data_IF_560403440778
#
_entry.id   IF_560403440778
#
_cell.length_a   1.000
_cell.length_b   1.000
_cell.length_c   1.000
_cell.angle_alpha   90.00
_cell.angle_beta   90.00
_cell.angle_gamma   90.00
#
_symmetry.space_group_name_H-M   'P 1'
#
loop_
_entity.id
_entity.type
_entity.pdbx_description
1 polymer ?
#
# COMPACT_ATOMS: atom_id res chain seq x y z
N UNK A 1 46.37 -55.16 7.74
CA UNK A 1 45.88 -55.66 6.22
C UNK A 1 44.16 -54.89 6.60
N UNK A 2 44.02 -53.33 5.52
CA UNK A 2 43.60 -53.35 4.36
C UNK A 2 42.27 -54.05 4.40
N UNK A 3 41.18 -52.90 4.07
CA UNK A 3 40.90 -51.79 3.25
C UNK A 3 39.16 -51.24 3.19
N UNK A 4 39.10 -50.14 3.35
CA UNK A 4 38.69 -49.04 2.19
C UNK A 4 37.87 -49.56 1.16
N UNK A 5 36.59 -49.00 1.24
CA UNK A 5 35.69 -48.48 0.29
C UNK A 5 34.58 -47.73 1.48
N UNK A 6 34.08 -46.61 1.08
CA UNK A 6 33.94 -45.78 -0.04
C UNK A 6 32.84 -44.52 0.32
N UNK A 7 33.12 -43.15 0.88
CA UNK A 7 32.28 -42.35 1.12
C UNK A 7 32.05 -41.54 -0.71
N UNK A 8 30.85 -41.76 -1.19
CA UNK A 8 30.79 -41.68 -2.49
C UNK A 8 29.25 -41.57 -2.97
N UNK A 9 28.15 -41.76 -1.90
CA UNK A 9 26.37 -41.47 -2.61
C UNK A 9 26.09 -40.66 -2.12
N UNK A 10 26.48 -39.84 -0.95
CA UNK A 10 25.43 -38.65 -0.47
C UNK A 10 25.01 -37.34 -1.26
N UNK A 11 25.98 -37.17 -2.24
CA UNK A 11 26.22 -35.80 -2.98
C UNK A 11 25.09 -35.54 -4.28
N UNK A 12 25.48 -37.05 -5.04
CA UNK A 12 24.52 -37.42 -6.15
C UNK A 12 23.26 -37.60 -6.12
N UNK A 13 22.66 -38.46 -4.53
CA UNK A 13 21.36 -38.71 -4.63
C UNK A 13 20.57 -37.35 -4.03
N UNK A 14 21.39 -36.24 -3.48
CA UNK A 14 20.92 -35.30 -3.14
C UNK A 14 20.64 -34.27 -4.13
N UNK A 15 21.48 -33.76 -5.08
CA UNK A 15 21.41 -33.69 -6.93
C UNK A 15 19.86 -34.04 -7.44
N UNK A 16 20.00 -35.36 -7.38
CA UNK A 16 19.16 -35.91 -8.35
C UNK A 16 17.19 -35.40 -7.48
N UNK A 17 17.53 -35.67 -5.90
CA UNK A 17 16.11 -35.00 -5.52
C UNK A 17 15.82 -33.57 -5.30
N UNK A 18 16.99 -32.96 -5.92
CA UNK A 18 16.34 -31.23 -5.40
C UNK A 18 16.09 -30.96 -7.15
N UNK A 19 16.76 -31.96 -8.35
CA UNK A 19 16.48 -31.49 -10.01
C UNK A 19 15.22 -32.33 -9.72
N UNK A 20 14.77 -33.48 -9.40
CA UNK A 20 13.40 -33.47 -9.01
C UNK A 20 12.40 -32.99 -8.78
N UNK A 21 12.99 -32.13 -7.48
CA UNK A 21 11.51 -31.34 -6.90
C UNK A 21 11.80 -29.75 -7.46
N UNK A 22 12.83 -29.50 -8.45
CA UNK A 22 12.93 -28.36 -9.36
C UNK A 22 12.15 -28.80 -10.46
N UNK A 23 12.40 -30.06 -10.71
CA UNK A 23 11.32 -29.92 -12.24
C UNK A 23 9.84 -30.20 -11.92
N UNK A 24 9.66 -30.99 -10.87
CA UNK A 24 7.85 -30.80 -10.23
C UNK A 24 7.53 -29.18 -9.93
N UNK A 25 8.49 -28.65 -9.28
CA UNK A 25 8.05 -27.02 -8.98
C UNK A 25 7.68 -26.50 -10.68
N UNK A 26 8.59 -26.89 -11.53
CA UNK A 26 8.27 -26.37 -13.04
C UNK A 26 7.64 -26.55 -13.30
N UNK A 27 7.14 -28.50 -13.55
CA UNK A 27 6.05 -28.58 -14.04
C UNK A 27 4.30 -28.20 -13.29
N UNK A 28 4.11 -27.77 -12.19
CA UNK A 28 3.04 -26.95 -11.33
C UNK A 28 2.91 -25.98 -12.34
N UNK A 29 3.92 -24.47 -12.38
CA UNK A 29 4.34 -23.73 -12.76
C UNK A 29 3.43 -23.88 -13.90
N UNK A 30 3.90 -24.31 -14.99
CA UNK A 30 3.28 -25.01 -16.82
C UNK A 30 1.56 -25.23 -16.80
N UNK A 31 1.00 -26.01 -15.34
CA UNK A 31 -0.36 -26.25 -15.04
C UNK A 31 -1.10 -25.29 -14.10
N UNK A 32 -0.72 -23.99 -14.28
CA UNK A 32 -1.80 -22.86 -13.44
C UNK A 32 -1.88 -22.35 -14.95
N UNK A 33 -2.90 -22.71 -15.86
CA UNK A 33 -3.98 -21.83 -16.52
C UNK A 33 -4.95 -20.69 -15.57
N UNK A 34 -4.17 -19.33 -15.42
CA UNK A 34 -5.02 -18.40 -14.68
C UNK A 34 -6.48 -18.27 -15.02
N UNK A 35 -7.24 -18.66 -14.05
CA UNK A 35 -8.56 -18.29 -14.21
C UNK A 35 -8.82 -16.62 -14.62
N UNK A 36 -9.51 -16.77 -15.93
CA UNK A 36 -10.37 -15.89 -16.24
C UNK A 36 -10.35 -14.68 -15.68
N UNK A 37 -9.69 -13.45 -16.40
CA UNK A 37 -10.05 -12.08 -16.22
C UNK A 37 -11.44 -11.91 -16.35
N UNK A 38 -12.40 -11.56 -15.17
CA UNK A 38 -13.66 -11.09 -15.82
C UNK A 38 -13.49 -9.32 -16.45
N UNK A 39 -13.56 -9.73 -17.58
CA UNK A 39 -13.49 -8.73 -18.42
C UNK A 39 -14.37 -9.25 -19.99
N UNK A 40 -15.48 -9.86 -19.86
CA UNK A 40 -16.36 -10.06 -21.26
C UNK A 40 -17.81 -10.06 -20.05
N UNK A 41 -18.17 -9.27 -19.52
CA UNK A 41 -20.12 -8.73 -19.51
C UNK A 41 -20.79 -8.44 -21.29
N UNK A 42 -21.42 -9.40 -21.82
CA UNK A 42 -21.83 -8.92 -22.87
C UNK A 42 -22.91 -7.92 -22.60
N UNK A 43 -22.34 -6.49 -23.84
CA UNK A 43 -23.03 -5.66 -24.50
C UNK A 43 -24.51 -5.90 -24.41
N UNK A 44 -25.37 -5.80 -24.09
CA UNK A 44 -26.96 -5.67 -24.70
C UNK A 44 -27.11 -4.99 -25.74
N UNK A 45 -27.52 -5.29 -27.27
CA UNK A 45 -27.75 -4.61 -28.08
C UNK A 45 -28.99 -3.63 -27.83
N UNK A 46 -29.17 -2.61 -28.59
CA UNK A 46 -29.64 -1.40 -28.90
C UNK A 46 -31.46 -2.33 -28.86
N UNK A 47 -32.21 -1.25 -27.98
CA UNK A 47 -33.56 -0.94 -28.54
C UNK A 47 -33.57 0.71 -28.67
N UNK A 48 -34.27 0.89 -29.78
CA UNK A 48 -34.29 2.79 -30.61
C UNK A 48 -35.43 2.83 -29.92
N UNK A 49 -35.91 3.96 -29.45
CA UNK A 49 -36.95 5.26 -29.18
C UNK A 49 -38.18 4.62 -29.23
N UNK A 50 -38.51 5.22 -28.13
CA UNK A 50 -39.83 6.66 -28.56
C UNK A 50 -40.62 6.95 -27.39
N UNK A 51 -40.71 8.65 -27.33
CA UNK A 51 -40.98 9.51 -26.18
C UNK A 51 -40.62 9.81 -25.20
N UNK A 52 -39.81 11.57 -25.21
CA UNK A 52 -39.88 12.41 -23.89
C UNK A 52 -41.08 13.35 -24.13
N UNK A 53 -41.07 13.73 -22.89
CA UNK A 53 -41.23 15.13 -22.99
C UNK A 53 -40.83 15.47 -21.86
N UNK A 54 -39.67 16.86 -21.82
CA UNK A 54 -39.54 18.04 -21.40
C UNK A 54 -38.52 18.07 -19.98
N UNK A 55 -38.01 18.90 -20.41
CA UNK A 55 -36.88 20.02 -19.68
C UNK A 55 -37.21 19.90 -18.05
N UNK A 56 -35.37 19.76 -17.49
CA UNK A 56 -35.11 20.47 -16.42
C UNK A 56 -33.52 20.85 -16.64
N UNK A 57 -33.66 22.13 -16.81
CA UNK A 57 -31.94 22.54 -17.07
C UNK A 57 -31.15 22.41 -15.68
N UNK A 58 -29.64 22.40 -16.27
CA UNK A 58 -28.76 22.39 -15.77
C UNK A 58 -27.69 22.98 -16.54
N UNK A 59 -27.09 23.99 -16.40
CA UNK A 59 -25.95 24.51 -17.43
C UNK A 59 -24.79 23.81 -16.54
N UNK A 60 -23.91 23.38 -17.66
CA UNK A 60 -22.50 23.35 -17.50
C UNK A 60 -21.17 24.32 -17.29
N UNK A 61 -20.44 24.44 -16.28
CA UNK A 61 -19.48 25.05 -16.39
C UNK A 61 -18.12 24.99 -16.81
N UNK A 62 -18.00 25.58 -17.57
CA UNK A 62 -17.04 25.22 -18.49
C UNK A 62 -17.05 26.17 -19.73
N UNK A 63 -16.34 27.43 -19.19
CA UNK A 63 -15.75 28.28 -20.60
C UNK A 63 -15.82 30.18 -19.82
N UNK A 64 -14.41 30.11 -20.39
CA UNK A 64 -13.82 31.81 -20.07
C UNK A 64 -12.86 31.73 -18.97
N UNK A 65 -11.37 31.57 -19.21
CA UNK A 65 -11.21 33.29 -19.76
C UNK A 65 -9.86 33.25 -20.60
N UNK A 66 -9.79 33.70 -21.77
CA UNK A 66 -8.84 34.28 -22.79
C UNK A 66 -8.80 35.84 -22.88
N UNK A 67 -7.73 36.56 -22.72
CA UNK A 67 -6.80 37.66 -23.04
C UNK A 67 -6.73 38.56 -21.83
N UNK A 68 -5.95 39.27 -21.93
CA UNK A 68 -4.84 39.58 -22.56
C UNK A 68 -3.78 40.59 -22.26
N UNK A 69 -2.27 40.95 -22.08
CA UNK A 69 -1.35 41.52 -21.95
C UNK A 69 -0.11 41.07 -22.45
N UNK A 70 -0.07 42.23 -24.07
CA UNK A 70 1.42 42.09 -24.65
C UNK A 70 2.32 43.07 -24.23
N UNK A 71 3.41 43.47 -24.66
CA UNK A 71 4.20 44.92 -24.91
C UNK A 71 6.18 44.71 -25.11
N UNK A 72 6.34 44.79 -25.99
CA UNK A 72 8.40 45.30 -25.80
C UNK A 72 9.57 44.12 -25.16
N UNK A 73 10.03 43.74 -25.75
CA UNK A 73 10.83 43.82 -27.24
C UNK A 73 12.27 44.33 -26.77
N UNK A 74 13.49 43.79 -27.07
CA UNK A 74 15.05 43.95 -27.51
C UNK A 74 15.61 43.08 -28.21
N UNK A 75 16.57 43.47 -28.74
CA UNK A 75 17.77 42.86 -29.59
C UNK A 75 18.74 43.06 -28.54
N UNK A 76 19.72 41.39 -28.34
CA UNK A 76 21.19 41.69 -28.70
C UNK A 76 21.80 40.17 -29.73
N UNK A 77 22.37 40.75 -30.51
CA UNK A 77 23.49 39.53 -31.61
C UNK A 77 24.85 40.51 -30.27
N UNK A 78 25.51 39.05 -30.08
CA UNK A 78 26.71 39.48 -30.92
C UNK A 78 27.75 37.81 -30.35
N UNK A 79 28.11 37.64 -31.79
CA UNK A 79 29.96 37.70 -31.93
C UNK A 79 30.54 36.05 -31.49
N UNK A 80 30.53 35.44 -32.46
CA UNK A 80 31.91 34.73 -32.15
C UNK A 80 33.51 35.06 -32.15
N UNK A 81 34.36 33.77 -31.55
CA UNK A 81 35.60 34.24 -31.43
C UNK A 81 36.24 32.96 -31.14
N UNK A 82 37.33 32.64 -31.76
CA UNK A 82 37.82 30.88 -31.56
C UNK A 82 38.97 30.31 -30.49
N UNK A 83 38.84 29.43 -30.18
CA UNK A 83 40.02 28.65 -29.79
C UNK A 83 40.16 27.15 -30.03
N UNK A 84 40.95 26.93 -31.56
CA UNK A 84 42.51 26.35 -31.41
C UNK A 84 42.20 25.10 -31.19
N UNK A 85 43.00 24.21 -32.07
CA UNK A 85 43.23 22.73 -32.36
C UNK A 85 44.39 22.87 -31.43
N UNK A 86 44.40 21.22 -30.97
CA UNK A 86 45.71 20.58 -30.09
C UNK A 86 45.54 19.41 -30.83
N UNK A 87 45.87 19.14 -31.86
CA UNK A 87 46.67 17.62 -31.86
C UNK A 87 47.73 16.95 -31.90
N UNK A 88 47.59 15.90 -30.86
CA UNK A 88 49.02 15.54 -30.33
C UNK A 88 48.51 14.32 -29.49
N UNK A 89 48.95 12.70 -30.21
CA UNK A 89 49.92 12.33 -30.71
C UNK A 89 49.71 10.90 -30.42
N UNK A 90 49.65 10.08 -31.49
CA UNK A 90 50.03 8.28 -30.91
C UNK A 90 50.42 7.87 -29.60
N UNK A 91 50.94 7.19 -29.10
CA UNK A 91 51.72 6.35 -28.35
C UNK A 91 50.74 5.35 -27.03
N UNK A 92 51.31 3.76 -27.83
CA UNK A 92 52.06 3.58 -26.93
C UNK A 92 50.35 2.42 -25.76
N UNK A 93 49.89 1.06 -26.48
CA UNK A 93 49.72 -0.16 -25.66
C UNK A 93 50.22 -0.32 -24.40
N UNK A 94 49.04 -0.37 -23.85
CA UNK A 94 48.45 -1.35 -22.09
C UNK A 94 47.30 -0.71 -21.49
N UNK A 95 46.03 -1.18 -22.26
CA UNK A 95 44.79 -1.16 -21.18
C UNK A 95 43.64 -1.19 -22.19
N UNK A 96 43.19 -2.57 -22.82
CA UNK A 96 42.29 -3.31 -22.77
C UNK A 96 41.62 -4.25 -22.43
N UNK A 97 41.82 -3.95 -21.37
CA UNK A 97 40.90 -5.11 -20.34
C UNK A 97 39.54 -3.86 -18.75
N UNK A 98 40.00 -2.92 -19.17
CA UNK A 98 39.50 -2.26 -17.97
C UNK A 98 38.63 -1.24 -18.85
N UNK A 99 37.35 -1.29 -19.98
CA UNK A 99 37.36 -0.05 -20.41
C UNK A 99 35.69 -0.59 -21.00
N UNK A 100 34.97 -1.13 -19.85
CA UNK A 100 33.29 -1.69 -20.16
C UNK A 100 32.77 -1.72 -19.06
N UNK A 101 33.20 -0.85 -17.80
CA UNK A 101 32.71 -0.47 -16.93
C UNK A 101 32.50 0.78 -16.08
N UNK A 102 32.58 1.38 -16.82
CA UNK A 102 33.18 3.26 -16.82
C UNK A 102 32.22 4.24 -18.15
N UNK A 103 31.65 3.23 -18.52
CA UNK A 103 30.56 4.00 -19.97
C UNK A 103 29.02 4.12 -19.22
N UNK A 104 28.92 4.45 -18.10
CA UNK A 104 27.32 4.33 -17.86
C UNK A 104 27.08 5.42 -16.36
N UNK A 105 28.32 6.17 -16.16
CA UNK A 105 28.37 7.55 -15.20
C UNK A 105 28.38 8.96 -16.00
N UNK A 106 27.81 9.05 -17.32
CA UNK A 106 27.36 10.18 -17.93
C UNK A 106 25.72 10.07 -18.35
N UNK A 107 24.99 9.61 -17.70
CA UNK A 107 23.20 10.30 -18.15
C UNK A 107 23.76 11.29 -16.94
N UNK A 108 23.78 12.97 -17.63
CA UNK A 108 23.55 13.65 -17.02
C UNK A 108 21.85 13.65 -16.59
N UNK A 109 22.07 13.61 -15.26
CA UNK A 109 20.70 13.78 -14.42
C UNK A 109 19.81 14.77 -15.21
N UNK A 110 18.37 14.63 -15.66
CA UNK A 110 17.46 15.21 -15.83
C UNK A 110 17.03 15.78 -14.49
N UNK A 111 17.95 16.75 -14.35
CA UNK A 111 16.75 17.16 -13.31
C UNK A 111 14.98 16.83 -13.36
N UNK A 112 14.42 16.10 -12.51
CA UNK A 112 12.88 15.66 -12.71
C UNK A 112 12.44 17.11 -12.85
N UNK A 113 11.68 16.99 -14.14
CA UNK A 113 10.64 17.94 -14.20
C UNK A 113 8.97 17.97 -13.06
N UNK A 114 9.65 19.26 -12.20
CA UNK A 114 8.92 19.10 -10.89
C UNK A 114 7.86 19.88 -11.60
N UNK A 115 6.30 19.66 -11.32
CA UNK A 115 4.94 20.86 -12.17
C UNK A 115 4.29 21.13 -10.09
N UNK A 116 4.25 22.38 -10.02
CA UNK A 116 2.77 22.55 -9.15
C UNK A 116 1.82 22.60 -9.45
N UNK A 117 1.23 21.85 -8.08
CA UNK A 117 -0.18 21.73 -8.49
C UNK A 117 -1.15 23.16 -7.95
N UNK A 118 -2.50 22.82 -8.36
CA UNK A 118 -2.64 23.87 -8.09
C UNK A 118 -3.18 23.98 -6.22
N UNK A 119 -3.36 22.66 -5.90
CA UNK A 119 -3.27 22.70 -4.42
C UNK A 119 -1.96 22.82 -3.59
N UNK A 120 -2.06 23.46 -2.21
CA UNK A 120 -0.74 23.63 -0.96
C UNK A 120 0.23 22.97 -1.26
N UNK A 121 1.20 23.06 -1.24
CA UNK A 121 2.32 21.85 -0.87
C UNK A 121 2.34 20.94 -1.84
N UNK A 122 1.46 20.52 -2.93
CA UNK A 122 1.67 19.02 -3.46
C UNK A 122 2.32 19.67 -4.86
N UNK A 123 2.96 18.43 -5.73
CA UNK A 123 3.78 18.86 -6.42
C UNK A 123 3.98 17.36 -6.88
N UNK A 124 3.71 17.06 -8.58
CA UNK A 124 3.92 16.35 -9.46
C UNK A 124 5.62 15.85 -10.35
N UNK A 125 5.90 14.98 -9.98
CA UNK A 125 7.06 14.66 -10.54
C UNK A 125 7.08 14.17 -11.92
N UNK A 126 6.98 14.57 -13.31
CA UNK A 126 6.56 13.37 -14.31
C UNK A 126 7.68 12.43 -14.82
N UNK A 127 8.63 13.13 -14.63
CA UNK A 127 9.97 11.74 -14.77
C UNK A 127 9.63 10.63 -14.07
N UNK A 128 8.75 10.54 -12.33
CA UNK A 128 9.25 9.55 -11.73
C UNK A 128 7.84 9.34 -11.67
N UNK A 129 6.89 9.90 -11.99
CA UNK A 129 5.37 9.57 -11.61
C UNK A 129 4.94 9.70 -10.10
N UNK A 130 5.85 10.64 -9.84
CA UNK A 130 4.94 10.99 -8.33
C UNK A 130 4.23 12.01 -7.81
N UNK A 131 3.03 11.38 -6.92
CA UNK A 131 2.78 12.98 -6.78
C UNK A 131 3.22 13.05 -4.78
N UNK A 132 3.58 14.09 -4.62
CA UNK A 132 4.23 14.43 -3.30
C UNK A 132 3.59 15.69 -2.65
N UNK A 133 2.97 15.61 -1.38
CA UNK A 133 2.49 16.65 -0.61
C UNK A 133 3.62 16.83 0.52
N UNK A 134 3.34 18.04 1.18
CA UNK A 134 3.52 18.30 1.96
C UNK A 134 3.12 18.89 3.21
N UNK A 135 1.65 19.07 2.96
CA UNK A 135 0.11 19.93 3.49
C UNK A 135 -0.29 18.61 4.22
N UNK A 136 -0.40 18.72 5.88
CA UNK A 136 -0.78 17.51 6.52
C UNK A 136 -1.97 18.16 6.95
N UNK A 137 -3.63 17.54 6.26
CA UNK A 137 -4.56 17.88 6.26
C UNK A 137 -5.13 16.77 7.65
N UNK A 138 -5.12 15.69 8.59
CA UNK A 138 -6.09 14.84 9.14
C UNK A 138 -7.52 14.90 9.44
N UNK A 139 -7.95 14.16 9.55
CA UNK A 139 -9.58 13.99 9.86
C UNK A 139 -10.58 14.56 8.39
N UNK A 140 -10.18 14.73 7.35
CA UNK A 140 -10.72 14.65 5.88
C UNK A 140 -11.12 13.81 5.01
N UNK A 141 -11.61 13.30 4.11
CA UNK A 141 -11.27 12.73 3.34
C UNK A 141 -10.92 12.63 2.29
N UNK A 142 -10.59 13.94 1.63
CA UNK A 142 -9.77 14.33 0.77
C UNK A 142 -8.30 14.30 0.76
N UNK A 143 -7.65 14.31 1.84
CA UNK A 143 -6.84 14.15 2.41
C UNK A 143 -5.78 12.42 2.20
N UNK A 144 -7.17 11.76 2.51
CA UNK A 144 -6.73 10.11 2.09
C UNK A 144 -6.03 9.57 1.07
N UNK A 145 -5.30 8.53 1.53
CA UNK A 145 -4.63 7.59 0.22
C UNK A 145 -5.66 6.28 0.04
N UNK A 146 -5.58 5.94 -1.32
CA UNK A 146 -6.11 4.65 -1.32
C UNK A 146 -5.13 3.63 -2.12
N UNK A 147 -4.63 2.74 -1.87
CA UNK A 147 -4.29 1.78 -2.42
C UNK A 147 -5.10 0.21 -2.81
N UNK A 148 -4.91 0.00 -3.96
CA UNK A 148 -5.83 -1.40 -4.09
C UNK A 148 -4.70 -2.22 -5.33
N UNK A 149 -4.96 -3.35 -5.26
CA UNK A 149 -4.20 -4.70 -6.47
C UNK A 149 -5.71 -5.13 -7.03
N UNK A 150 -7.08 -4.74 -7.04
CA UNK A 150 -8.18 -5.60 -7.77
C UNK A 150 -8.31 -6.38 -6.94
N UNK A 151 -7.57 -6.87 -5.53
CA UNK A 151 -8.53 -7.70 -4.90
C UNK A 151 -8.32 -7.58 -3.29
N UNK A 152 -7.44 -7.03 -2.79
CA UNK A 152 -6.94 -5.68 -1.30
C UNK A 152 -7.37 -4.76 -1.88
N UNK A 153 -8.41 -4.36 -0.84
CA UNK A 153 -8.27 -2.44 -1.08
C UNK A 153 -8.44 -1.76 0.20
N UNK A 154 -7.56 -0.56 0.08
CA UNK A 154 -7.86 0.37 1.08
C UNK A 154 -7.20 1.73 1.65
N UNK A 155 -8.06 2.49 1.97
CA UNK A 155 -7.78 3.73 2.31
C UNK A 155 -7.22 4.12 3.44
N UNK A 156 -6.54 5.20 3.57
CA UNK A 156 -5.33 5.55 4.91
C UNK A 156 -5.39 6.93 5.55
N UNK A 157 -5.21 7.06 6.20
CA UNK A 157 -5.02 8.78 7.03
C UNK A 157 -3.63 9.32 6.49
N UNK A 158 -4.07 10.67 6.50
CA UNK A 158 -3.10 11.11 5.79
C UNK A 158 -1.95 11.48 6.53
N UNK A 159 -1.91 11.11 7.69
CA UNK A 159 -0.53 11.41 8.84
C UNK A 159 0.20 9.70 8.61
N UNK A 160 -0.50 8.61 8.06
CA UNK A 160 0.27 6.89 8.15
C UNK A 160 -0.40 5.99 7.59
N UNK A 161 -0.21 4.79 8.00
CA UNK A 161 -1.24 3.92 7.34
C UNK A 161 -2.42 3.34 8.32
N UNK A 162 -2.67 4.36 8.92
CA UNK A 162 -3.45 4.05 10.15
C UNK A 162 -5.42 4.31 9.75
N UNK A 163 -6.02 3.58 10.69
CA UNK A 163 -7.10 4.00 10.49
C UNK A 163 -7.77 5.41 10.85
N UNK A 164 -8.71 6.44 10.25
CA UNK A 164 -9.35 7.31 10.60
C UNK A 164 -10.79 7.52 10.42
N UNK A 165 -10.92 8.52 11.46
CA UNK A 165 -12.65 9.14 11.04
C UNK A 165 -12.49 10.19 11.18
N UNK A 166 -13.57 10.88 10.06
CA UNK A 166 -13.80 12.04 9.94
C UNK A 166 -14.22 12.77 11.13
N UNK A 167 -14.42 14.57 11.40
CA UNK A 167 -15.25 14.66 12.04
C UNK A 167 -16.46 13.90 12.35
N UNK A 168 -17.01 14.07 13.63
CA UNK A 168 -18.95 12.83 13.49
C UNK A 168 -19.89 14.16 12.73
N UNK A 169 -19.84 15.33 12.24
CA UNK A 169 -20.43 16.11 11.25
C UNK A 169 -20.50 15.64 10.15
N UNK A 170 -19.31 14.87 9.92
CA UNK A 170 -18.93 14.62 8.75
C UNK A 170 -19.66 12.78 8.11
N UNK A 171 -20.57 12.52 7.23
CA UNK A 171 -21.08 11.37 6.97
C UNK A 171 -20.70 11.31 5.64
N UNK A 172 -20.48 10.04 4.89
CA UNK A 172 -20.72 9.51 3.61
C UNK A 172 -22.08 9.67 3.00
N UNK A 173 -21.97 9.98 1.80
CA UNK A 173 -23.25 10.31 0.67
C UNK A 173 -23.94 9.46 0.83
N UNK A 174 -25.16 9.43 -0.32
CA UNK A 174 -25.93 8.38 -0.91
C UNK A 174 -25.01 7.42 -1.29
N UNK A 175 -25.62 6.06 -0.84
CA UNK A 175 -26.82 6.09 0.02
C UNK A 175 -27.23 5.77 1.05
N UNK A 176 -26.10 5.35 2.22
CA UNK A 176 -25.70 5.02 3.27
C UNK A 176 -25.83 6.24 4.33
N UNK A 177 -25.13 7.58 4.14
CA UNK A 177 -25.38 8.31 5.34
C UNK A 177 -24.76 8.31 6.33
N UNK A 178 -23.92 6.86 6.37
CA UNK A 178 -23.34 6.47 7.83
C UNK A 178 -22.02 7.18 7.85
N UNK A 179 -21.51 7.12 9.45
CA UNK A 179 -19.80 7.60 9.97
C UNK A 179 -18.60 7.42 8.35
N UNK A 180 -18.34 8.91 7.87
CA UNK A 180 -16.95 8.59 7.27
C UNK A 180 -15.95 8.48 8.07
N UNK A 181 -15.31 7.65 6.89
CA UNK A 181 -14.03 7.26 7.56
C UNK A 181 -13.25 5.83 6.57
N UNK A 182 -12.00 5.34 6.85
CA UNK A 182 -10.90 4.55 6.42
C UNK A 182 -11.26 3.78 6.05
N UNK A 183 -11.58 2.77 5.12
CA UNK A 183 -12.20 1.79 4.47
C UNK A 183 -11.47 0.61 3.91
N UNK A 184 -11.40 -0.16 4.36
CA UNK A 184 -10.58 -1.73 3.97
C UNK A 184 -11.48 -2.75 3.35
N UNK A 185 -11.20 -3.61 2.32
CA UNK A 185 -12.53 -4.62 1.65
C UNK A 185 -11.62 -5.74 0.67
N UNK A 186 -11.88 -6.62 0.45
CA UNK A 186 -11.81 -7.48 -0.37
C UNK A 186 -12.92 -7.48 -1.58
N UNK A 187 -12.36 -7.70 -2.61
CA UNK A 187 -13.41 -8.03 -3.88
C UNK A 187 -13.86 -9.31 -3.77
N UNK A 188 -15.33 -8.75 -4.57
CA UNK A 188 -16.70 -9.31 -4.39
C UNK A 188 -17.23 -9.27 -2.73
N UNK A 189 -16.86 -8.50 -2.08
CA UNK A 189 -17.38 -8.41 -0.47
C UNK A 189 -18.49 -7.83 -0.09
N UNK A 190 -19.92 -8.02 -0.71
CA UNK A 190 -20.79 -7.55 -0.27
C UNK A 190 -21.84 -7.78 0.74
N UNK A 191 -22.64 -7.15 1.73
CA UNK A 191 -23.85 -7.66 2.33
C UNK A 191 -24.72 -7.48 1.37
N UNK A 192 -25.77 -8.15 2.27
CA UNK A 192 -27.69 -8.27 1.66
C UNK A 192 -27.91 -7.16 3.12
N UNK A 193 -28.59 -6.16 2.75
CA UNK A 193 -29.30 -5.51 3.75
C UNK A 193 -30.87 -5.38 3.14
N UNK A 194 -31.75 -4.89 4.08
CA UNK A 194 -33.01 -5.57 3.65
C UNK A 194 -33.58 -4.06 3.01
N UNK A 195 -32.92 -2.85 3.79
CA UNK A 195 -33.02 -1.47 3.07
C UNK A 195 -31.99 -0.67 3.61
N UNK A 196 -31.83 0.16 2.57
CA UNK A 196 -30.45 1.47 2.68
C UNK A 196 -31.34 2.80 3.35
N UNK A 197 -30.46 3.75 3.69
CA UNK A 197 -30.66 4.57 4.30
C UNK A 197 -31.52 5.69 2.47
N UNK A 198 -31.02 5.32 1.21
CA UNK A 198 -31.53 6.25 0.41
C UNK A 198 -31.29 4.96 -0.95
N UNK A 199 -32.58 5.32 -1.27
CA UNK A 199 -33.02 4.12 -2.32
C UNK A 199 -33.79 4.63 -4.01
N UNK A 200 -32.94 4.89 -5.34
CA UNK A 200 -34.01 5.48 -6.03
C UNK A 200 -35.26 4.81 -6.68
N UNK A 201 -35.36 3.13 -5.56
CA UNK A 201 -36.18 2.17 -5.94
C UNK A 201 -36.53 1.46 -5.45
N UNK A 202 -37.80 2.08 -4.40
CA UNK A 202 -38.28 1.71 -3.35
C UNK A 202 -39.47 0.90 -3.63
N UNK A 203 -40.08 0.53 -4.93
CA UNK A 203 -40.96 -0.15 -5.18
C UNK A 203 -40.05 -1.84 -5.15
N UNK A 204 -38.60 -1.82 -5.32
CA UNK A 204 -38.03 -2.97 -5.23
C UNK A 204 -38.56 -3.91 -3.72
N UNK A 205 -38.24 -3.31 -2.82
CA UNK A 205 -38.69 -3.76 -1.67
C UNK A 205 -40.10 -4.42 -1.35
N UNK A 206 -40.95 -4.46 -2.58
CA UNK A 206 -41.94 -5.35 -1.95
C UNK A 206 -41.91 -6.82 -2.88
N UNK A 207 -40.68 -6.80 -2.98
CA UNK A 207 -40.26 -8.55 -3.61
C UNK A 207 -39.12 -8.72 -2.93
N UNK A 208 -38.73 -8.34 -1.60
CA UNK A 208 -37.78 -8.45 -0.59
C UNK A 208 -36.28 -9.24 -1.44
N UNK A 209 -35.73 -8.33 -2.50
CA UNK A 209 -34.50 -8.51 -2.69
C UNK A 209 -33.66 -8.13 -1.84
N UNK A 210 -33.68 -6.66 -1.35
CA UNK A 210 -32.87 -6.31 -0.22
C UNK A 210 -32.08 -5.38 -1.72
N UNK A 211 -30.71 -4.45 -0.81
CA UNK A 211 -29.61 -4.05 -1.61
C UNK A 211 -28.64 -4.75 -1.19
N UNK A 212 -27.35 -4.51 -1.67
CA UNK A 212 -26.29 -5.20 -1.45
C UNK A 212 -25.19 -3.94 -1.84
N UNK A 213 -24.13 -3.87 -0.56
CA UNK A 213 -23.42 -2.82 -0.74
C UNK A 213 -21.74 -3.56 0.09
N UNK A 214 -20.71 -2.94 -0.40
CA UNK A 214 -19.70 -3.31 -0.14
C UNK A 214 -19.41 -3.50 1.87
N UNK A 215 -18.95 -4.53 2.21
CA UNK A 215 -18.89 -4.59 3.42
C UNK A 215 -17.45 -4.42 3.24
N UNK A 216 -16.68 -4.29 4.67
CA UNK A 216 -15.38 -3.83 5.50
C UNK A 216 -14.92 -5.23 6.00
N UNK A 217 -13.79 -5.17 6.08
CA UNK A 217 -12.49 -5.72 6.48
C UNK A 217 -11.62 -5.27 7.47
N UNK A 218 -11.20 -5.52 8.42
CA UNK A 218 -10.80 -4.95 9.40
C UNK A 218 -9.34 -4.06 8.72
N UNK A 219 -9.13 -2.83 8.97
CA UNK A 219 -8.45 -2.08 8.28
C UNK A 219 -6.95 -2.72 9.23
N UNK A 220 -6.26 -2.79 8.13
CA UNK A 220 -5.09 -3.65 7.82
C UNK A 220 -3.83 -3.22 8.00
N UNK A 221 -3.71 -2.24 7.86
CA UNK A 221 -2.47 -1.01 7.48
C UNK A 221 -2.03 -0.96 8.83
N UNK A 222 -2.66 -0.62 9.88
CA UNK A 222 -2.34 0.04 10.96
C UNK A 222 -0.68 -0.74 11.71
N UNK A 223 0.17 0.06 11.61
CA UNK A 223 1.34 -0.09 12.68
C UNK A 223 1.69 1.04 13.86
N UNK A 224 1.53 1.33 15.08
CA UNK A 224 1.99 2.34 15.43
C UNK A 224 3.12 2.17 16.54
N UNK A 225 3.16 3.55 16.92
CA UNK A 225 4.75 3.68 17.80
C UNK A 225 4.45 4.38 18.79
N UNK A 226 4.29 3.35 20.17
CA UNK A 226 4.03 4.05 21.31
C UNK A 226 5.42 4.52 22.22
N UNK A 227 5.26 5.64 22.80
CA UNK A 227 6.52 6.09 23.79
C UNK A 227 6.19 6.98 24.83
N UNK A 228 6.43 5.88 26.08
CA UNK A 228 5.48 6.34 27.34
C UNK A 228 4.37 6.02 27.11
N UNK A 229 3.46 7.32 27.60
CA UNK A 229 1.66 6.95 27.64
C UNK A 229 1.36 7.39 25.79
N UNK A 230 2.07 7.87 25.11
CA UNK A 230 2.07 8.63 23.85
C UNK A 230 1.89 7.46 22.79
N UNK A 231 1.20 7.59 21.75
CA UNK A 231 0.92 6.67 20.53
C UNK A 231 1.04 7.54 19.23
N UNK A 232 1.78 7.17 18.09
CA UNK A 232 2.03 7.49 16.57
C UNK A 232 0.45 7.01 16.08
N UNK A 233 -0.86 7.57 15.88
CA UNK A 233 -1.70 7.22 15.20
C UNK A 233 -2.26 8.54 14.44
N UNK A 234 -3.48 7.65 13.98
CA UNK A 234 -4.57 8.96 13.11
C UNK A 234 -4.84 10.09 14.17
N UNK A 235 -4.60 9.76 15.05
CA UNK A 235 -5.37 10.90 16.38
C UNK A 235 -4.39 12.02 16.47
N UNK A 236 -2.96 11.56 16.36
CA UNK A 236 -1.80 12.01 17.12
C UNK A 236 -1.99 14.20 16.73
N UNK A 237 -1.91 14.88 17.69
CA UNK A 237 -1.93 15.78 17.26
C UNK A 237 -0.75 16.48 16.36
N UNK A 238 -1.52 17.69 15.57
CA UNK A 238 -0.48 18.28 14.33
C UNK A 238 0.79 18.77 15.04
N UNK A 239 0.69 19.78 15.80
CA UNK A 239 1.56 20.40 16.54
C UNK A 239 2.83 19.15 17.29
N UNK A 240 2.17 18.07 17.65
CA UNK A 240 3.88 16.91 17.21
C UNK A 240 4.74 16.40 16.15
N UNK A 241 4.07 17.24 14.71
CA UNK A 241 4.49 16.51 13.44
C UNK A 241 4.90 17.73 12.73
N UNK A 242 6.63 17.81 12.18
CA UNK A 242 6.87 18.01 11.89
C UNK A 242 7.69 17.59 10.76
N UNK A 243 8.27 18.40 9.47
CA UNK A 243 8.71 17.68 8.15
C UNK A 243 7.90 16.72 7.25
N UNK A 244 6.31 17.17 7.68
CA UNK A 244 5.95 16.29 6.42
C UNK A 244 5.91 16.28 5.32
N UNK A 245 5.93 15.04 4.83
CA UNK A 245 5.88 14.75 3.21
C UNK A 245 5.37 13.49 2.96
N UNK A 246 4.17 13.03 2.49
CA UNK A 246 3.61 12.08 1.73
C UNK A 246 3.60 11.95 0.50
N UNK A 247 3.97 10.54 -0.06
CA UNK A 247 4.35 10.47 -1.49
C UNK A 247 3.55 9.14 -2.33
N UNK A 248 3.18 9.43 -3.09
CA UNK A 248 2.20 8.54 -3.80
C UNK A 248 2.72 7.87 -4.98
N UNK A 249 4.23 7.10 -5.45
CA UNK A 249 4.82 6.47 -5.96
C UNK A 249 3.77 5.40 -7.41
N UNK A 250 3.28 6.51 -8.45
CA UNK A 250 2.53 5.35 -9.38
C UNK A 250 2.83 4.50 -10.04
N UNK A 251 4.45 4.40 -10.08
CA UNK A 251 5.36 3.71 -11.22
C UNK A 251 5.58 2.56 -10.06
N UNK A 252 5.78 2.74 -8.76
CA UNK A 252 5.96 1.83 -7.97
C UNK A 252 4.83 0.81 -7.23
N UNK A 253 3.60 1.53 -7.46
CA UNK A 253 2.25 1.37 -6.49
C UNK A 253 2.69 1.46 -5.55
N UNK A 254 3.41 2.34 -5.01
CA UNK A 254 3.73 2.41 -3.30
C UNK A 254 3.41 4.09 -2.69
N UNK A 255 2.52 4.13 -1.48
CA UNK A 255 2.67 5.06 -0.51
C UNK A 255 3.65 5.00 0.43
N UNK A 256 4.06 6.45 0.49
CA UNK A 256 4.89 6.59 1.68
C UNK A 256 4.65 7.90 2.36
N UNK A 257 5.32 7.79 3.81
CA UNK A 257 5.16 9.05 4.57
C UNK A 257 6.38 9.24 5.32
N UNK A 258 7.20 10.37 5.52
CA UNK A 258 8.12 10.64 6.27
C UNK A 258 7.92 12.18 6.86
N UNK A 259 7.95 11.90 8.38
CA UNK A 259 8.22 13.00 9.02
C UNK A 259 8.85 12.96 10.70
N UNK A 260 8.87 13.87 11.00
CA UNK A 260 9.20 13.95 12.88
C UNK A 260 8.46 14.27 13.93
N UNK A 261 8.12 13.01 14.23
CA UNK A 261 7.00 12.86 15.51
C UNK A 261 8.05 13.20 16.94
N UNK A 262 7.34 14.59 17.14
CA UNK A 262 7.66 14.96 18.92
C UNK A 262 7.01 14.34 19.87
N UNK A 263 6.91 13.10 20.46
CA UNK A 263 6.34 13.07 21.75
C UNK A 263 6.05 13.93 23.04
N UNK A 264 5.39 14.45 23.68
CA UNK A 264 5.41 15.67 24.90
C UNK A 264 6.65 14.73 25.96
N UNK A 265 7.82 15.47 26.18
CA UNK A 265 8.33 15.09 27.80
C UNK A 265 9.45 13.95 26.92
N UNK A 266 9.45 13.65 25.56
CA UNK A 266 10.28 12.20 25.10
C UNK A 266 10.96 13.23 24.03
N UNK A 267 12.05 11.89 24.04
CA UNK A 267 13.02 12.37 22.35
C UNK A 267 12.00 12.58 20.76
N UNK A 268 12.09 13.08 19.89
CA UNK A 268 11.92 13.29 18.70
C UNK A 268 12.37 11.90 18.26
N UNK A 269 11.58 11.53 16.73
CA UNK A 269 11.94 10.11 16.16
C UNK A 269 11.67 10.88 15.25
N UNK A 270 12.58 10.66 13.64
CA UNK A 270 12.07 10.25 12.64
C UNK A 270 11.77 9.37 12.00
N UNK A 271 10.15 9.07 11.17
CA UNK A 271 9.59 8.17 10.99
C UNK A 271 9.37 8.42 9.54
N UNK A 272 9.32 7.05 9.03
CA UNK A 272 9.19 6.99 7.09
C UNK A 272 8.35 5.57 7.50
N UNK A 273 7.11 6.01 6.91
CA UNK A 273 6.08 4.28 6.55
C UNK A 273 6.37 4.38 4.45
N UNK A 274 6.59 2.95 4.48
CA UNK A 274 6.04 2.69 3.32
C UNK A 274 5.33 1.63 3.44
N UNK A 275 4.59 1.55 2.15
CA UNK A 275 3.14 0.85 2.28
C UNK A 275 3.48 0.64 0.42
N UNK A 276 2.84 -0.71 0.33
CA UNK A 276 2.57 -1.56 -1.11
C UNK A 276 1.98 -3.13 -0.48
N UNK A 277 0.39 -2.61 -1.98
CA UNK A 277 -0.66 -3.64 -1.94
C UNK A 277 0.10 -4.54 -3.16
N UNK A 278 0.16 -5.72 -3.40
CA UNK A 278 1.33 -6.64 -4.11
C UNK A 278 0.13 -6.52 -5.06
N UNK A 279 0.64 -6.30 -6.32
CA UNK A 279 0.21 -6.54 -7.60
C UNK A 279 -0.25 -7.57 -7.93
N UNK A 280 1.40 -8.43 -8.31
CA UNK A 280 1.31 -9.67 -8.95
C UNK A 280 0.43 -10.95 -7.67
N UNK A 281 0.98 -10.46 -6.46
CA UNK A 281 0.48 -11.53 -5.43
C UNK A 281 -0.73 -10.73 -4.46
N UNK A 282 -2.23 -11.00 -5.34
CA UNK A 282 -3.20 -10.22 -4.86
C UNK A 282 -3.82 -10.47 -3.47
N UNK A 283 -3.00 -11.61 -2.38
CA UNK A 283 -3.18 -11.49 -1.36
C UNK A 283 -2.50 -11.20 -0.34
N UNK A 284 -1.57 -10.32 -0.73
CA UNK A 284 -0.50 -9.85 0.00
C UNK A 284 0.11 -8.37 0.04
N UNK A 285 -0.13 -7.73 0.70
CA UNK A 285 0.34 -6.55 1.62
C UNK A 285 1.55 -6.50 2.12
N UNK A 286 2.33 -4.84 2.75
CA UNK A 286 3.31 -4.61 3.55
C UNK A 286 2.91 -3.08 3.84
N UNK A 287 3.61 -3.07 5.29
CA UNK A 287 3.71 -1.81 5.60
C UNK A 287 5.34 -1.90 6.30
N UNK A 288 6.06 -1.06 5.98
CA UNK A 288 7.41 -0.74 6.71
C UNK A 288 7.19 0.18 7.28
N UNK A 289 8.04 -0.01 8.20
CA UNK A 289 8.00 1.84 9.18
C UNK A 289 9.53 1.60 9.98
N UNK A 290 10.50 3.27 9.42
CA UNK A 290 11.30 3.13 10.06
C UNK A 290 11.62 4.20 10.81
N UNK A 291 12.53 4.18 11.74
CA UNK A 291 12.32 4.85 12.74
C UNK A 291 13.82 5.60 13.27
N UNK A 292 13.99 6.54 13.47
CA UNK A 292 15.58 7.01 13.77
C UNK A 292 15.39 8.07 15.07
N UNK A 293 16.49 8.10 15.86
CA UNK A 293 16.11 8.62 17.02
C UNK A 293 17.37 9.25 17.54
N UNK A 294 17.55 10.73 17.91
CA UNK A 294 18.76 11.36 18.42
C UNK A 294 19.33 10.79 19.26
N UNK A 295 18.34 10.11 20.18
CA UNK A 295 19.01 10.09 21.80
C UNK A 295 18.42 8.48 21.60
N UNK A 296 18.64 7.73 22.47
CA UNK A 296 18.17 6.55 22.77
C UNK A 296 16.87 6.59 23.41
N UNK A 297 15.89 5.85 22.67
CA UNK A 297 14.34 5.54 23.10
C UNK A 297 13.99 4.09 23.41
N UNK A 298 12.96 3.88 24.27
CA UNK A 298 12.49 2.75 24.37
C UNK A 298 11.02 3.00 24.11
N UNK A 299 10.79 2.24 22.77
CA UNK A 299 9.36 1.91 22.08
C UNK A 299 9.11 0.99 22.08
N UNK A 300 7.05 1.24 21.54
CA UNK A 300 6.77 -0.31 21.52
C UNK A 300 5.47 -0.28 19.76
N UNK A 301 6.47 -0.81 19.25
CA UNK A 301 5.49 -0.89 18.06
C UNK A 301 4.05 -1.98 17.99
N UNK A 302 3.62 -1.41 17.64
CA UNK A 302 1.61 -2.34 17.93
C UNK A 302 1.20 -2.33 16.39
N UNK A 303 1.22 -3.39 16.17
CA UNK A 303 0.45 -4.23 15.04
C UNK A 303 -0.83 -4.60 15.19
N UNK A 304 -1.71 -3.53 14.59
CA UNK A 304 -3.13 -3.26 15.01
C UNK A 304 -3.99 -3.67 14.01
N UNK A 305 -4.82 -4.51 13.62
CA UNK A 305 -6.13 -4.70 13.04
C UNK A 305 -6.92 -4.18 13.08
N UNK A 306 -7.81 -2.97 13.14
CA UNK A 306 -8.94 -2.55 13.56
C UNK A 306 -10.18 -2.61 12.96
N UNK A 307 -11.03 -2.98 13.94
CA UNK A 307 -12.46 -4.07 13.78
C UNK A 307 -13.27 -2.89 13.51
N UNK A 308 -13.05 -1.39 14.01
CA UNK A 308 -14.08 -0.30 13.09
C UNK A 308 -14.17 -0.28 11.84
N UNK A 309 -13.06 -0.35 10.79
CA UNK A 309 -13.23 -0.32 9.40
C UNK A 309 -14.02 -1.62 9.29
N UNK A 310 -14.34 -2.68 9.86
CA UNK A 310 -15.29 -3.91 9.43
C UNK A 310 -16.55 -3.60 9.63
N UNK A 311 -17.15 -2.46 8.84
CA UNK A 311 -18.87 -2.50 9.09
C UNK A 311 -19.42 -3.60 7.94
N UNK A 312 -20.66 -3.80 8.00
CA UNK A 312 -21.76 -4.37 7.35
C UNK A 312 -21.12 -5.51 7.27
N UNK A 313 -20.12 -5.47 8.43
CA UNK A 313 -19.84 -7.60 8.77
C UNK A 313 -20.52 -7.55 10.11
N UNK A 314 -20.45 -9.24 10.28
CA UNK A 314 -20.50 -9.90 11.84
C UNK A 314 -19.26 -10.14 12.03
N UNK A 315 -18.50 -10.43 13.24
CA UNK A 315 -17.62 -11.12 13.79
C UNK A 315 -17.83 -12.24 13.83
N UNK A 316 -16.76 -12.98 12.75
CA UNK A 316 -16.28 -14.51 12.79
C UNK A 316 -15.49 -14.85 13.85
N UNK A 317 -14.40 -14.88 13.94
CA UNK A 317 -13.13 -15.41 14.98
C UNK A 317 -12.01 -14.09 14.81
N UNK A 318 -11.19 -14.29 15.81
CA UNK A 318 -9.50 -13.42 15.58
C UNK A 318 -8.96 -14.48 16.66
N UNK A 319 -7.59 -14.53 16.17
CA UNK A 319 -6.60 -15.31 17.10
C UNK A 319 -4.77 -14.04 17.08
N UNK A 320 -4.65 -14.87 18.12
CA UNK A 320 -3.10 -14.39 18.35
C UNK A 320 -2.43 -15.93 18.39
N UNK A 321 -1.26 -15.70 17.19
CA UNK A 321 -0.38 -17.13 17.47
C UNK A 321 0.64 -16.91 18.10
N UNK A 322 0.87 -17.88 18.80
CA UNK A 322 2.22 -18.23 20.14
C UNK A 322 3.54 -18.52 18.96
N UNK A 323 3.50 -19.36 18.40
CA UNK A 323 4.54 -19.84 17.87
C UNK A 323 4.88 -19.35 16.38
N UNK A 324 4.28 -18.41 15.95
CA UNK A 324 4.24 -17.09 15.00
C UNK A 324 4.04 -16.12 14.93
N UNK A 325 4.50 -14.92 14.67
CA UNK A 325 4.08 -13.58 15.12
C UNK A 325 3.29 -12.54 14.30
N UNK A 326 2.09 -13.47 14.37
CA UNK A 326 1.38 -13.31 13.75
C UNK A 326 0.02 -13.13 14.71
N UNK A 327 -0.85 -12.62 13.71
CA UNK A 327 -2.48 -12.56 14.37
C UNK A 327 -3.40 -11.95 12.95
N UNK A 328 -4.55 -12.90 13.32
CA UNK A 328 -5.82 -12.55 11.97
C UNK A 328 -6.78 -12.39 13.01
N UNK A 329 -8.12 -11.95 12.01
CA UNK A 329 -9.01 -11.50 11.87
C UNK A 329 -10.00 -11.91 11.19
N UNK A 330 -11.46 -12.34 11.48
CA UNK A 330 -12.44 -13.05 10.26
C UNK A 330 -13.67 -12.20 10.67
N UNK A 331 -14.45 -12.16 9.74
CA UNK A 331 -15.44 -11.59 9.31
C UNK A 331 -16.18 -11.30 8.44
N UNK A 332 -17.46 -11.76 8.09
CA UNK A 332 -18.72 -12.58 7.14
C UNK A 332 -19.91 -11.01 6.78
N UNK A 333 -20.19 -11.21 5.62
CA UNK A 333 -20.99 -9.53 5.37
C UNK A 333 -22.51 -9.97 5.94
N UNK A 334 -23.35 -8.80 6.10
CA UNK A 334 -24.07 -8.96 7.10
C UNK A 334 -25.56 -10.01 5.81
N UNK A 335 -25.87 -10.66 6.33
CA UNK A 335 -27.31 -11.52 5.49
C UNK A 335 -26.70 -12.12 4.12
N UNK A 336 -25.19 -12.48 4.00
CA UNK A 336 -24.40 -13.44 3.34
C UNK A 336 -23.66 -14.16 4.42
N UNK A 337 -24.53 -15.47 4.59
CA UNK A 337 -23.86 -16.36 5.57
C UNK A 337 -22.54 -17.13 5.29
N UNK A 338 -22.34 -17.62 3.86
CA UNK A 338 -21.65 -18.28 3.19
C UNK A 338 -20.48 -17.82 2.68
N UNK A 339 -20.18 -16.81 3.11
CA UNK A 339 -19.05 -15.41 2.80
C UNK A 339 -18.42 -15.23 4.05
N UNK A 340 -17.01 -15.63 4.02
CA UNK A 340 -16.08 -15.14 5.20
C UNK A 340 -14.64 -14.47 4.54
N UNK A 341 -14.33 -13.46 5.49
CA UNK A 341 -12.92 -12.77 5.06
C UNK A 341 -12.12 -13.47 6.34
N UNK A 342 -10.99 -13.44 6.10
CA UNK A 342 -9.65 -13.59 7.07
C UNK A 342 -8.90 -12.41 6.62
N UNK A 343 -7.93 -12.02 7.60
CA UNK A 343 -6.94 -10.83 7.39
C UNK A 343 -6.01 -11.17 8.43
N UNK A 344 -4.68 -11.41 8.14
CA UNK A 344 -3.74 -12.16 8.94
C UNK A 344 -2.54 -11.34 8.83
N UNK A 345 -1.77 -10.54 10.08
CA UNK A 345 -0.86 -9.83 9.71
C UNK A 345 0.35 -10.83 10.53
N UNK A 346 1.59 -10.77 9.76
CA UNK A 346 2.74 -10.73 10.57
C UNK A 346 3.91 -9.92 10.67
N UNK A 347 4.50 -9.53 11.95
CA UNK A 347 5.10 -8.60 12.06
C UNK A 347 6.92 -9.17 12.49
N UNK A 348 7.63 -8.47 11.58
CA UNK A 348 9.21 -8.78 11.96
C UNK A 348 10.17 -7.44 12.16
N UNK A 349 10.85 -7.60 12.59
CA UNK A 349 11.45 -6.55 13.21
C UNK A 349 12.81 -6.49 12.79
N UNK A 350 13.91 -5.79 13.13
CA UNK A 350 15.15 -5.83 13.12
C UNK A 350 16.20 -6.14 14.72
N UNK A 351 17.63 -5.71 14.69
CA UNK A 351 18.13 -6.44 15.74
C UNK A 351 17.99 -5.36 16.89
N UNK A 352 17.22 -4.15 16.32
CA UNK A 352 16.61 -3.25 17.65
C UNK A 352 15.44 -4.19 18.51
N UNK A 353 14.69 -5.11 17.99
CA UNK A 353 13.53 -5.42 18.18
C UNK A 353 13.55 -6.79 18.98
N UNK A 354 12.88 -6.73 19.94
CA UNK A 354 12.99 -7.57 21.17
C UNK A 354 11.64 -8.67 20.76
N UNK A 355 11.93 -9.52 19.64
CA UNK A 355 11.07 -10.45 19.14
C UNK A 355 10.48 -11.31 20.90
N UNK A 356 11.08 -11.41 21.62
CA UNK A 356 10.76 -12.45 22.53
C UNK A 356 9.84 -11.53 24.06
N UNK A 357 9.89 -10.43 23.76
CA UNK A 357 9.05 -9.00 23.65
C UNK A 357 7.76 -9.09 23.53
N UNK A 358 7.28 -9.87 21.91
CA UNK A 358 5.89 -9.66 21.64
C UNK A 358 5.13 -10.39 22.47
N UNK A 359 4.10 -9.58 22.48
CA UNK A 359 2.38 -10.12 23.86
C UNK A 359 1.32 -9.52 22.55
N UNK A 360 0.25 -10.40 22.62
CA UNK A 360 -1.33 -9.83 22.75
C UNK A 360 -1.66 -8.54 23.59
N UNK A 361 -1.62 -8.00 22.56
CA UNK A 361 -2.08 -6.16 23.26
C UNK A 361 -3.16 -6.38 22.94
N UNK A 362 -4.24 -5.68 24.69
CA UNK A 362 -5.18 -5.38 24.84
C UNK A 362 -5.37 -4.06 25.16
N UNK A 363 -4.91 -3.04 25.32
CA UNK A 363 -5.81 -1.69 26.12
C UNK A 363 -6.16 -1.31 24.83
N UNK A 364 -7.73 -1.26 25.85
CA UNK A 364 -9.04 -0.75 24.74
C UNK A 364 -8.79 0.81 24.04
N UNK A 365 -8.24 1.40 24.75
CA UNK A 365 -7.75 2.89 24.27
C UNK A 365 -7.18 3.24 22.60
N UNK A 366 -6.51 2.14 22.65
CA UNK A 366 -5.66 1.76 21.15
C UNK A 366 -6.43 1.03 20.24
N UNK A 367 -7.10 -0.21 20.77
CA UNK A 367 -7.79 -1.38 19.82
C UNK A 367 -8.78 -1.00 19.88
N UNK A 368 -9.69 0.19 20.23
CA UNK A 368 -11.14 -0.04 20.08
C UNK A 368 -11.82 -1.21 20.93
N UNK A 369 -13.35 -0.85 20.76
CA UNK A 369 -13.98 -2.02 21.35
C UNK A 369 -14.88 -2.76 20.32
N UNK A 370 -14.28 -2.66 19.31
CA UNK A 370 -14.63 -3.70 18.23
C UNK A 370 -14.45 -5.26 18.41
N UNK A 371 -15.39 -5.79 17.97
CA UNK A 371 -15.60 -7.48 18.39
C UNK A 371 -13.77 -7.97 17.80
N UNK A 372 -13.93 -7.40 16.25
CA UNK A 372 -13.25 -8.15 15.19
C UNK A 372 -11.27 -7.61 15.65
N UNK A 373 -11.70 -6.16 16.53
CA UNK A 373 -10.07 -5.66 16.90
C UNK A 373 -9.50 -6.70 16.97
N UNK A 374 -7.71 -6.98 17.04
CA UNK A 374 -6.68 -7.56 17.12
C UNK A 374 -5.47 -6.86 17.25
N UNK A 375 -4.83 -6.99 17.97
CA UNK A 375 -3.31 -6.18 18.44
C UNK A 375 -1.94 -7.33 18.44
N UNK A 376 -1.03 -6.89 17.99
CA UNK A 376 0.11 -7.19 18.78
C UNK A 376 1.31 -6.60 19.14
N UNK A 377 2.23 -6.62 20.00
CA UNK A 377 3.08 -5.24 20.51
C UNK A 377 4.54 -6.28 20.68
N UNK A 378 5.46 -5.12 20.46
CA UNK A 378 6.96 -5.96 20.48
C UNK A 378 7.38 -4.72 20.77
N UNK A 379 8.57 -4.71 21.79
CA UNK A 379 9.34 -3.67 22.45
C UNK A 379 11.00 -3.57 21.05
N UNK A 380 10.76 -2.04 20.97
CA UNK A 380 12.10 -1.62 20.24
C UNK A 380 12.98 -0.91 20.93
N UNK A 381 14.17 -1.24 21.04
CA UNK A 381 15.02 -0.10 21.25
C UNK A 381 15.76 0.33 20.42
N UNK A 382 15.53 2.08 20.75
CA UNK A 382 16.24 3.05 19.52
C UNK A 382 17.72 3.57 20.28
N UNK A 383 18.55 3.05 19.15
CA UNK A 383 19.83 4.05 19.82
C UNK A 383 19.88 5.18 19.21
N UNK A 384 20.66 6.03 19.60
CA UNK A 384 21.08 7.40 18.98
C UNK A 384 21.62 7.16 17.62
N UNK A 385 20.49 7.95 16.46
CA UNK A 385 21.74 7.82 15.10
C UNK A 385 21.12 6.71 14.32
N UNK A 386 20.84 5.81 14.71
CA UNK A 386 20.45 4.54 14.16
C UNK A 386 18.85 4.11 13.92
N UNK A 387 18.88 3.35 12.79
CA UNK A 387 17.34 3.13 11.72
C UNK A 387 16.90 2.08 12.65
N UNK A 388 16.13 1.85 13.28
CA UNK A 388 15.14 0.54 13.56
C UNK A 388 14.20 0.86 12.89
N UNK A 389 13.91 -0.54 11.98
CA UNK A 389 13.15 -0.93 11.18
C UNK A 389 12.06 -2.51 11.46
N UNK A 390 10.93 -1.91 11.33
CA UNK A 390 9.78 -3.21 11.80
C UNK A 390 8.94 -3.60 10.20
N UNK A 391 8.86 -4.04 9.79
CA UNK A 391 7.56 -4.67 9.07
C UNK A 391 6.85 -5.32 9.47
N UNK A 392 5.70 -4.72 8.78
CA UNK A 392 4.35 -5.42 8.90
C UNK A 392 3.73 -6.33 7.67
N UNK A 393 3.64 -7.39 7.50
CA UNK A 393 3.28 -8.30 6.33
C UNK A 393 1.53 -9.03 5.90
N UNK A 394 1.25 -8.65 5.43
CA UNK A 394 -0.75 -8.79 5.28
C UNK A 394 -0.97 -9.77 4.38
N UNK A 395 -1.83 -10.86 4.92
CA UNK A 395 -2.23 -11.46 4.06
C UNK A 395 -3.87 -11.88 4.24
N UNK A 396 -4.78 -11.93 2.99
CA UNK A 396 -5.82 -11.75 2.76
C UNK A 396 -6.96 -12.45 1.87
N UNK A 397 -7.51 -12.76 2.66
CA UNK A 397 -8.70 -14.14 1.03
C UNK A 397 -9.97 -14.07 2.06
N UNK A 398 -10.94 -14.36 1.03
CA UNK A 398 -11.93 -14.89 1.42
C UNK A 398 -12.90 -16.04 0.45
N UNK A 399 -13.85 -16.77 0.90
CA UNK A 399 -14.25 -17.92 0.71
C UNK A 399 -14.89 -17.62 -0.76
N UNK A 400 -15.41 -16.39 -1.87
CA UNK A 400 -15.50 -15.93 -2.96
C UNK A 400 -14.45 -16.39 -3.58
N UNK A 401 -13.04 -16.25 -3.45
CA UNK A 401 -12.38 -16.04 -4.22
C UNK A 401 -11.66 -17.27 -4.11
N UNK A 402 -11.26 -17.98 -2.82
CA UNK A 402 -10.70 -19.44 -2.21
C UNK A 402 -11.46 -20.13 -1.39
N UNK A 403 -10.99 -21.24 -1.87
CA UNK A 403 -11.81 -22.59 -1.31
C UNK A 403 -11.48 -22.65 0.43
N UNK A 404 -9.86 -22.21 0.89
CA UNK A 404 -9.99 -22.00 1.90
C UNK A 404 -9.00 -20.67 2.09
N UNK A 405 -9.68 -19.37 2.70
CA UNK A 405 -9.72 -18.68 2.63
C UNK A 405 -8.45 -17.86 3.89
N UNK A 406 -8.69 -18.93 5.28
CA UNK A 406 -8.05 -18.65 6.24
C UNK A 406 -6.19 -19.30 5.75
N UNK A 407 -6.56 -20.50 5.66
CA UNK A 407 -5.25 -21.30 5.44
C UNK A 407 -4.59 -19.98 3.94
N UNK A 408 -4.77 -19.15 3.01
CA UNK A 408 -4.58 -18.18 2.25
C UNK A 408 -4.25 -17.42 2.73
N UNK A 409 -4.55 -16.64 3.70
CA UNK A 409 -4.60 -15.88 4.13
C UNK A 409 -3.05 -15.71 4.92
N UNK A 410 -3.13 -16.67 6.23
CA UNK A 410 -2.30 -16.81 6.85
C UNK A 410 -0.99 -16.71 5.79
N UNK A 411 -0.60 -17.93 4.92
CA UNK A 411 0.81 -17.99 3.97
C UNK A 411 0.86 -17.15 2.90
N UNK A 412 -0.12 -16.18 2.83
CA UNK A 412 0.42 -15.38 2.01
C UNK A 412 0.86 -13.86 3.48
N UNK A 413 0.69 -13.78 4.25
CA UNK A 413 1.30 -12.82 5.30
C UNK A 413 2.24 -13.81 5.66
N UNK A 414 2.79 -15.17 5.58
CA UNK A 414 4.25 -15.63 6.15
C UNK A 414 4.89 -15.32 4.92
N UNK A 415 5.03 -16.19 3.78
CA UNK A 415 5.25 -16.10 2.63
C UNK A 415 6.05 -15.01 2.17
N UNK A 416 5.33 -13.51 2.19
CA UNK A 416 5.58 -12.42 2.10
C UNK A 416 6.79 -12.26 2.99
N UNK A 417 6.36 -12.53 4.83
CA UNK A 417 7.40 -12.63 5.72
C UNK A 417 8.69 -12.53 5.44
N UNK A 418 8.69 -14.16 4.98
CA UNK A 418 9.52 -14.67 4.71
C UNK A 418 10.38 -14.66 2.97
N UNK A 419 9.91 -13.87 2.03
CA UNK A 419 10.65 -13.25 1.17
C UNK A 419 11.38 -11.68 1.65
N UNK A 420 10.88 -10.72 2.55
CA UNK A 420 11.16 -9.60 2.90
C UNK A 420 10.59 -8.55 2.22
N UNK A 421 10.75 -7.42 2.93
CA UNK A 421 10.20 -6.12 2.13
C UNK A 421 11.10 -5.88 0.41
N UNK A 422 11.95 -5.67 0.98
CA UNK A 422 12.94 -5.64 -0.48
C UNK A 422 12.78 -6.37 -1.60
N UNK A 423 12.56 -7.76 -1.38
CA UNK A 423 12.43 -8.31 -3.01
C UNK A 423 10.78 -8.37 -3.63
N UNK A 424 9.82 -8.13 -2.20
CA UNK A 424 8.29 -7.94 -2.27
C UNK A 424 8.34 -6.47 -3.53
N UNK A 425 9.23 -5.26 -3.09
CA UNK A 425 9.04 -4.03 -3.67
C UNK A 425 9.47 -4.59 -4.90
N UNK A 426 10.83 -5.34 -4.96
CA UNK A 426 11.17 -5.26 -6.60
C UNK A 426 10.17 -5.73 -7.11
N UNK A 427 9.60 -7.00 -6.67
CA UNK A 427 8.69 -7.22 -8.26
C UNK A 427 7.25 -6.90 -8.26
N UNK A 428 6.81 -6.38 -7.21
CA UNK A 428 5.75 -4.69 -7.02
C UNK A 428 5.87 -4.14 -8.42
N UNK A 429 7.47 -3.08 -8.23
CA UNK A 429 7.90 -2.46 -9.21
C UNK A 429 8.23 -3.03 -11.00
N UNK A 430 8.33 -4.26 -10.73
CA UNK A 430 8.42 -5.46 -12.23
C UNK A 430 7.06 -5.05 -13.02
N UNK A 431 6.53 -5.86 -11.75
CA UNK A 431 4.49 -5.70 -11.99
C UNK A 431 3.90 -4.50 -12.81
N UNK A 432 4.01 -3.44 -12.02
CA UNK A 432 3.91 -2.55 -12.19
C UNK A 432 4.29 -1.80 -13.76
N UNK A 433 5.62 -1.98 -13.68
CA UNK A 433 6.52 -1.29 -14.99
C UNK A 433 5.86 -2.29 -15.91
N UNK A 434 5.47 -3.57 -15.97
CA UNK A 434 5.08 -4.53 -16.99
C UNK A 434 3.47 -4.11 -17.55
N UNK A 435 2.26 -3.64 -16.97
CA UNK A 435 1.47 -3.16 -16.83
C UNK A 435 1.13 -1.87 -16.94
N UNK A 436 2.18 -0.66 -16.29
CA UNK A 436 1.77 0.64 -16.64
C UNK A 436 3.52 0.98 -17.76
N UNK A 437 3.18 0.80 -18.67
CA UNK A 437 4.34 1.42 -19.63
C UNK A 437 4.80 2.52 -19.78
N UNK A 438 6.25 3.08 -19.60
CA UNK A 438 6.22 4.54 -19.73
C UNK A 438 5.49 5.34 -21.28
N UNK A 439 5.23 4.13 -22.11
CA UNK A 439 4.44 4.49 -23.22
C UNK A 439 2.85 4.55 -23.06
N UNK A 440 2.37 4.13 -21.91
CA UNK A 440 1.32 4.55 -21.53
C UNK A 440 0.16 5.66 -20.51
N UNK A 441 1.71 5.96 -20.26
CA UNK A 441 1.21 7.93 -19.35
C UNK A 441 1.90 9.28 -20.29
N UNK A 442 0.94 10.13 -20.54
CA UNK A 442 1.22 11.43 -21.14
C UNK A 442 2.38 11.30 -20.10
N UNK A 443 2.87 12.36 -21.05
CA UNK A 443 4.31 13.45 -20.53
C UNK A 443 3.93 15.00 -20.62
N UNK A 444 3.97 15.61 -20.12
CA UNK A 444 3.35 17.31 -20.34
C UNK A 444 4.54 17.93 -19.90
#
# INVERSE_FOLDING_TARGET
AEAGIGVGVGVAGVALLVGLLVWALRRRKERVASPISPSNAPLYPHVAAENEPHELVGRSVYELDEQRGGVLGRDAKMMGGPRERHELGAGSTLSRVFALLSALSLLQGSQAIIYQSRFNGTTWDDDNWRVTTTDLVPGIYQSRMSLANGYLGINLAAIGPFFEVDSPSNINGWPLFDRRQTFATIAGFYDREDRVNGTNFAWLYQYDTGESVISGVPHWAGLHVQVGDQILDASVPSDQISRFSSTLDVGAGTMSWAYTWSPSNESAIDVEYTMLVHKLYVNQAAVQLKMTASRDVNASVIDLLDGDCAVRTNFVGKGFESAHPTIWSAVSPVGVDNVTAYIASSMVGDDSCDAASRTNYTMQSVIGANSSSIAQAMNVALKAGQTSIVTKYVGGASTDAFSNPQSTAMNGSWSAAAEGFSAMLESQIAEWSNILPADSVDSY
#
